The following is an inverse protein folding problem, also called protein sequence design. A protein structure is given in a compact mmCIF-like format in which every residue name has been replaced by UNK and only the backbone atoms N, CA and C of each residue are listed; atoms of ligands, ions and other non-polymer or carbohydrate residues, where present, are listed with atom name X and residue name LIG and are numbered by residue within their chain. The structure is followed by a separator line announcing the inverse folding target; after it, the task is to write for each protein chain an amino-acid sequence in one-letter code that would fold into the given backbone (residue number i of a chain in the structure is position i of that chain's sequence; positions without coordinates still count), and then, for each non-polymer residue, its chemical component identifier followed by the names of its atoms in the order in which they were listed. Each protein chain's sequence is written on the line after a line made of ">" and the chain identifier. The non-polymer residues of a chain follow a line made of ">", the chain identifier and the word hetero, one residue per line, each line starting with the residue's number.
data_IF_390755353816
#
_entry.id   IF_390755353816
#
_cell.length_a   1.000
_cell.length_b   1.000
_cell.length_c   1.000
_cell.angle_alpha   90.00
_cell.angle_beta   90.00
_cell.angle_gamma   90.00
#
_symmetry.space_group_name_H-M   'P 1'
#
loop_
_entity.id
_entity.type
_entity.pdbx_description
1 polymer ?
#
# COMPACT_ATOMS: atom_id res chain seq x y z
N UNK A 1 18.46 -59.68 -36.58
CA UNK A 1 17.81 -58.98 -36.63
C UNK A 1 17.70 -58.22 -35.56
N UNK A 2 18.31 -57.58 -36.07
CA UNK A 2 18.59 -56.04 -35.20
C UNK A 2 17.02 -55.22 -35.07
N UNK A 3 16.67 -55.09 -33.69
CA UNK A 3 15.74 -53.95 -33.44
C UNK A 3 16.03 -52.39 -33.03
N UNK A 4 15.60 -51.55 -33.66
CA UNK A 4 15.85 -50.61 -32.90
C UNK A 4 14.92 -49.43 -33.09
N UNK A 5 14.84 -49.12 -31.11
CA UNK A 5 13.75 -48.73 -30.85
C UNK A 5 13.62 -46.86 -31.13
N UNK A 6 12.64 -46.84 -31.55
CA UNK A 6 11.53 -45.66 -31.98
C UNK A 6 11.47 -44.41 -30.20
N UNK A 7 12.83 -43.96 -30.67
CA UNK A 7 12.33 -42.75 -29.39
C UNK A 7 11.53 -41.42 -29.69
N UNK A 8 10.30 -41.54 -29.45
CA UNK A 8 9.60 -40.07 -29.43
C UNK A 8 10.06 -39.24 -28.65
N UNK A 9 10.31 -38.14 -29.29
CA UNK A 9 11.34 -37.00 -28.09
C UNK A 9 9.92 -36.37 -27.59
N UNK A 10 8.68 -36.40 -26.88
CA UNK A 10 7.87 -35.41 -26.49
C UNK A 10 8.71 -34.06 -26.18
N UNK A 11 8.22 -33.07 -27.17
CA UNK A 11 8.79 -32.06 -26.61
C UNK A 11 7.44 -31.30 -26.00
N UNK A 12 8.12 -30.82 -24.63
CA UNK A 12 6.84 -30.50 -23.93
C UNK A 12 7.40 -28.75 -23.81
N UNK A 13 5.96 -28.23 -24.77
CA UNK A 13 6.16 -27.01 -24.94
C UNK A 13 5.64 -26.54 -23.08
N UNK A 14 6.47 -25.91 -22.81
CA UNK A 14 6.98 -24.83 -21.39
C UNK A 14 6.03 -23.71 -22.10
N UNK A 15 4.86 -23.74 -21.57
CA UNK A 15 4.37 -21.99 -21.93
C UNK A 15 4.74 -21.45 -20.73
N UNK A 16 5.92 -20.74 -20.69
CA UNK A 16 5.89 -19.67 -19.77
C UNK A 16 4.70 -18.62 -19.67
N UNK A 17 4.23 -19.09 -18.57
CA UNK A 17 2.84 -17.98 -18.07
C UNK A 17 3.15 -16.51 -17.65
N UNK A 18 3.03 -16.04 -18.70
CA UNK A 18 3.60 -14.42 -18.56
C UNK A 18 3.56 -13.81 -17.06
N UNK A 19 4.87 -13.00 -16.68
CA UNK A 19 4.78 -12.85 -15.66
C UNK A 19 4.03 -11.68 -14.77
N UNK A 20 3.51 -11.80 -13.31
CA UNK A 20 2.54 -11.40 -13.11
C UNK A 20 3.08 -10.19 -11.76
N UNK A 21 3.06 -8.69 -11.99
CA UNK A 21 2.41 -7.82 -11.62
C UNK A 21 2.39 -7.01 -10.15
N UNK A 22 2.55 -6.51 -9.85
CA UNK A 22 3.22 -6.01 -8.32
C UNK A 22 4.16 -7.53 -8.18
N UNK A 23 5.67 -7.02 -7.60
CA UNK A 23 6.34 -7.78 -7.57
C UNK A 23 5.78 -9.33 -6.73
N UNK A 24 5.68 -10.36 -7.79
CA UNK A 24 4.97 -11.19 -7.49
C UNK A 24 3.29 -11.30 -6.76
N UNK A 25 2.60 -10.30 -7.41
CA UNK A 25 1.14 -10.17 -7.10
C UNK A 25 0.19 -10.27 -8.28
N UNK A 26 -1.09 -9.94 -8.25
CA UNK A 26 -1.81 -10.23 -8.81
C UNK A 26 -3.18 -9.05 -9.22
N UNK A 27 -4.05 -9.06 -10.40
CA UNK A 27 -5.32 -8.23 -10.09
C UNK A 27 -6.20 -8.03 -9.15
N UNK A 28 -6.14 -7.11 -8.61
CA UNK A 28 -7.84 -6.94 -7.75
C UNK A 28 -9.14 -7.62 -8.90
N UNK A 29 -9.57 -8.13 -7.88
CA UNK A 29 -11.71 -8.50 -8.09
C UNK A 29 -12.34 -7.12 -7.90
N UNK A 30 -13.04 -6.94 -8.78
CA UNK A 30 -13.68 -5.33 -8.68
C UNK A 30 -14.19 -5.08 -7.04
N UNK A 31 -14.14 -4.07 -6.40
CA UNK A 31 -14.58 -4.35 -4.79
C UNK A 31 -14.13 -4.72 -4.25
N UNK A 32 -12.97 -5.62 -4.29
CA UNK A 32 -11.98 -6.10 -3.11
C UNK A 32 -11.83 -5.73 -2.02
N UNK A 33 -11.43 -4.27 -2.40
CA UNK A 33 -10.62 -3.59 -1.15
C UNK A 33 -11.74 -2.62 -0.96
N UNK A 34 -12.72 -2.42 -0.29
CA UNK A 34 -13.22 -1.48 -0.64
C UNK A 34 -13.36 0.07 -0.10
N UNK A 35 -12.42 0.09 0.92
CA UNK A 35 -12.07 0.86 1.93
C UNK A 35 -10.23 1.87 1.12
N UNK A 36 -10.11 1.01 0.18
CA UNK A 36 -9.22 2.12 -0.66
C UNK A 36 -9.54 2.61 -1.54
N UNK A 37 -8.40 3.92 -1.50
CA UNK A 37 -8.85 4.68 -2.18
C UNK A 37 -7.72 5.32 -2.62
N UNK A 38 -7.89 6.31 -3.85
CA UNK A 38 -6.27 6.78 -4.96
C UNK A 38 -6.75 7.99 -5.03
N UNK A 39 -5.36 8.99 -4.61
CA UNK A 39 -4.85 9.87 -3.98
C UNK A 39 -4.08 10.78 -5.79
N UNK A 40 -4.54 11.90 -5.87
CA UNK A 40 -4.24 12.61 -6.98
C UNK A 40 -3.82 13.96 -6.19
N UNK A 41 -2.67 14.55 -6.64
CA UNK A 41 -1.63 15.29 -5.32
C UNK A 41 -1.47 16.43 -6.21
N UNK A 42 -2.23 17.45 -6.19
CA UNK A 42 -1.94 19.28 -7.02
C UNK A 42 -1.03 19.47 -6.55
N UNK A 43 -0.32 21.08 -6.87
CA UNK A 43 0.54 22.04 -6.42
C UNK A 43 -0.08 23.01 -6.64
N UNK A 44 0.35 24.07 -5.61
CA UNK A 44 0.54 25.74 -6.10
C UNK A 44 1.19 26.16 -6.41
N UNK A 45 1.56 27.28 -7.32
CA UNK A 45 0.12 28.16 -7.76
C UNK A 45 0.14 27.83 -9.20
N UNK A 46 0.70 26.27 -9.56
CA UNK A 46 0.44 25.64 -11.12
C UNK A 46 -0.49 24.89 -11.60
N UNK A 47 -1.20 23.81 -10.43
CA UNK A 47 -2.29 23.26 -10.14
C UNK A 47 -1.62 21.80 -11.30
N UNK A 48 -0.14 21.31 -11.07
CA UNK A 48 0.38 20.22 -11.46
C UNK A 48 0.03 19.09 -10.57
N UNK A 49 -0.15 17.75 -11.14
CA UNK A 49 -0.10 16.81 -10.83
C UNK A 49 1.29 16.22 -10.25
N UNK A 50 1.61 16.75 -8.98
CA UNK A 50 2.74 16.39 -8.60
C UNK A 50 3.15 14.92 -8.07
N UNK A 51 2.19 14.16 -7.39
CA UNK A 51 1.93 12.98 -6.42
C UNK A 51 0.64 12.34 -6.79
N UNK A 52 1.10 10.43 -7.30
CA UNK A 52 -0.20 9.82 -6.92
C UNK A 52 0.37 9.18 -5.84
N UNK A 53 -0.46 8.34 -5.36
CA UNK A 53 -0.67 7.74 -3.90
C UNK A 53 -1.79 7.12 -3.96
N UNK A 54 -2.09 6.34 -2.70
CA UNK A 54 -2.86 5.41 -2.22
C UNK A 54 -3.64 6.17 -0.70
N UNK A 55 -4.69 5.85 -0.23
CA UNK A 55 -4.83 5.69 0.87
C UNK A 55 -6.38 5.12 1.39
N UNK A 56 -6.52 4.84 2.63
CA UNK A 56 -7.80 4.37 3.22
C UNK A 56 -8.61 4.86 3.72
N UNK A 57 -10.05 4.76 3.35
CA UNK A 57 -10.96 5.12 4.55
C UNK A 57 -11.18 4.37 5.56
N UNK A 58 -11.55 5.24 6.44
CA UNK A 58 -11.19 5.06 8.02
C UNK A 58 -12.48 5.49 8.63
N UNK A 59 -13.38 5.95 8.23
CA UNK A 59 -14.53 6.47 8.47
C UNK A 59 -15.93 6.96 7.27
N UNK A 60 -16.37 7.69 7.45
CA UNK A 60 -17.43 8.28 6.13
C UNK A 60 -16.90 9.79 6.26
N UNK A 61 -16.04 10.67 6.56
CA UNK A 61 -15.11 11.45 6.07
C UNK A 61 -13.71 11.51 6.19
N UNK A 62 -12.51 10.49 6.71
CA UNK A 62 -11.57 10.28 7.02
C UNK A 62 -10.96 9.47 5.87
N UNK A 63 -9.56 9.52 5.50
CA UNK A 63 -8.58 9.09 4.85
C UNK A 63 -7.37 8.75 5.30
N UNK A 64 -6.78 7.71 5.90
CA UNK A 64 -5.30 7.83 6.01
C UNK A 64 -4.93 7.24 4.78
N UNK A 65 -3.01 8.15 4.97
CA UNK A 65 -2.06 7.86 4.07
C UNK A 65 -1.02 8.24 4.56
N UNK A 66 0.16 8.30 3.94
CA UNK A 66 1.28 8.43 4.22
C UNK A 66 1.44 10.20 4.15
N UNK A 67 2.52 10.81 4.95
CA UNK A 67 2.66 12.14 5.48
C UNK A 67 3.43 12.59 4.19
N UNK A 68 4.56 11.60 3.19
CA UNK A 68 5.32 12.02 2.37
C UNK A 68 4.60 12.46 1.06
N UNK A 69 3.38 11.50 0.84
CA UNK A 69 2.24 12.42 -0.14
C UNK A 69 1.81 13.44 -0.13
N UNK A 70 2.05 14.49 0.93
CA UNK A 70 1.90 15.56 0.88
C UNK A 70 2.56 16.77 1.18
N UNK A 71 3.84 16.14 0.53
CA UNK A 71 5.48 16.87 0.79
C UNK A 71 4.86 18.22 -0.10
N UNK A 72 5.17 19.25 -0.09
CA UNK A 72 5.50 20.38 -1.57
C UNK A 72 4.85 21.49 -0.89
N UNK A 73 3.90 21.92 -1.78
CA UNK A 73 3.01 22.92 -1.85
C UNK A 73 1.91 22.32 -2.01
N UNK A 74 1.07 21.40 -1.39
CA UNK A 74 -0.14 21.03 -1.96
C UNK A 74 -1.05 22.24 -2.02
N UNK A 75 -1.92 22.09 -3.36
CA UNK A 75 -2.87 23.12 -3.51
C UNK A 75 -4.42 22.01 -3.25
N UNK A 76 -4.32 21.30 -3.44
CA UNK A 76 -6.11 19.69 -3.88
C UNK A 76 -5.20 18.78 -3.89
N UNK A 77 -6.02 17.85 -2.86
CA UNK A 77 -5.78 16.18 -3.19
C UNK A 77 -7.56 16.33 -3.56
N UNK A 78 -7.71 15.36 -4.83
CA UNK A 78 -8.49 14.81 -5.47
C UNK A 78 -8.45 13.41 -4.46
N UNK A 79 -9.48 12.43 -4.51
CA UNK A 79 -10.03 11.40 -3.75
C UNK A 79 -10.84 10.75 -4.69
N UNK A 80 -10.34 9.63 -5.19
CA UNK A 80 -11.44 8.72 -5.77
C UNK A 80 -11.53 7.21 -4.99
N UNK A 81 -12.88 7.13 -5.27
CA UNK A 81 -13.46 6.27 -4.16
C UNK A 81 -14.47 5.31 -4.86
N UNK A 82 -14.22 4.16 -4.59
CA UNK A 82 -14.60 2.90 -5.25
C UNK A 82 -14.86 2.22 -7.03
N UNK A 83 -13.63 2.78 -7.08
CA UNK A 83 -12.92 2.14 -8.31
C UNK A 83 -11.76 1.29 -8.05
N UNK A 84 -11.35 0.27 -9.12
CA UNK A 84 -10.48 0.18 -9.06
C UNK A 84 -9.61 0.54 -10.36
N UNK A 85 -9.63 1.23 -11.07
CA UNK A 85 -9.71 1.63 -12.27
C UNK A 85 -8.73 3.51 -11.40
N UNK A 86 -7.47 3.82 -11.54
CA UNK A 86 -6.81 5.02 -10.83
C UNK A 86 -7.68 6.27 -11.57
N UNK A 87 -7.99 6.29 -12.95
CA UNK A 87 -8.39 7.29 -13.43
C UNK A 87 -10.05 7.00 -13.99
N UNK A 88 -10.42 6.16 -13.27
CA UNK A 88 -12.54 6.12 -13.68
C UNK A 88 -12.65 6.56 -12.44
N UNK A 89 -13.23 7.32 -12.10
CA UNK A 89 -13.65 7.99 -10.64
C UNK A 89 -14.94 7.33 -10.32
N UNK A 90 -15.35 6.85 -8.96
CA UNK A 90 -16.41 6.03 -8.50
C UNK A 90 -17.45 7.19 -8.06
N UNK A 91 -19.08 6.91 -7.96
CA UNK A 91 -19.67 8.30 -7.82
C UNK A 91 -19.41 9.02 -6.20
N UNK A 92 -18.64 8.16 -5.73
CA UNK A 92 -18.59 9.34 -4.42
C UNK A 92 -17.15 9.81 -4.13
N UNK A 93 -16.90 10.23 -5.31
CA UNK A 93 -15.19 10.52 -5.18
C UNK A 93 -15.23 11.84 -5.38
N UNK A 94 -14.28 12.60 -4.16
CA UNK A 94 -14.39 14.22 -3.61
C UNK A 94 -13.02 14.47 -3.43
N UNK A 95 -13.31 15.66 -2.56
CA UNK A 95 -11.79 16.33 -2.34
C UNK A 95 -10.86 16.33 -1.24
N UNK A 96 -10.18 16.60 -0.65
CA UNK A 96 -9.76 16.71 0.75
C UNK A 96 -9.80 17.98 1.43
N UNK A 97 -10.74 18.71 2.34
CA UNK A 97 -11.37 19.71 2.71
C UNK A 97 -9.65 20.29 3.78
N UNK A 98 -9.24 19.16 5.07
CA UNK A 98 -8.24 19.41 5.51
C UNK A 98 -6.92 18.15 5.68
N UNK A 99 -6.28 18.49 5.23
CA UNK A 99 -5.13 17.68 5.71
C UNK A 99 -4.10 18.03 7.46
N UNK A 100 -3.74 16.66 7.80
CA UNK A 100 -3.08 16.47 8.78
C UNK A 100 -2.04 15.37 9.00
N UNK A 101 -0.96 16.70 8.90
CA UNK A 101 0.11 15.75 8.87
C UNK A 101 0.98 15.05 10.37
N UNK A 102 1.41 13.95 10.66
CA UNK A 102 2.07 13.83 12.11
C UNK A 102 3.01 14.96 12.00
N UNK A 103 3.08 15.60 13.35
CA UNK A 103 4.05 16.77 13.49
C UNK A 103 5.55 16.41 13.62
N UNK A 104 5.55 15.25 14.07
CA UNK A 104 6.93 14.59 14.18
C UNK A 104 7.44 13.83 12.77
N UNK A 105 6.58 14.16 11.58
CA UNK A 105 7.18 13.81 10.43
C UNK A 105 8.61 13.91 10.13
N UNK A 106 9.47 13.07 9.98
CA UNK A 106 11.13 13.07 9.12
C UNK A 106 10.73 12.51 7.97
N UNK A 107 12.00 12.99 6.92
CA UNK A 107 11.98 12.46 5.68
C UNK A 107 13.86 12.61 5.45
N UNK A 108 14.48 11.65 5.44
CA UNK A 108 15.78 11.74 4.82
C UNK A 108 16.62 10.48 4.19
N UNK A 109 17.18 10.54 3.97
CA UNK A 109 17.79 9.53 2.96
C UNK A 109 17.51 8.31 3.84
N UNK A 110 18.65 8.33 5.19
CA UNK A 110 18.65 7.18 5.70
C UNK A 110 17.55 6.69 6.88
N UNK A 111 16.54 7.74 7.19
CA UNK A 111 15.80 7.34 7.89
C UNK A 111 13.91 7.96 7.51
N UNK A 112 13.36 7.47 7.99
CA UNK A 112 11.72 7.89 7.33
C UNK A 112 11.48 7.76 8.54
N UNK A 113 10.46 8.16 9.40
CA UNK A 113 9.77 8.20 10.55
C UNK A 113 8.17 9.18 10.87
N UNK A 114 7.66 8.44 11.51
CA UNK A 114 6.15 9.00 11.56
C UNK A 114 5.40 9.29 10.09
N UNK A 115 5.17 8.83 9.26
CA UNK A 115 5.04 8.86 7.95
C UNK A 115 3.68 8.59 7.95
N UNK A 116 3.09 9.51 8.03
CA UNK A 116 1.62 9.32 8.36
C UNK A 116 0.82 10.63 8.63
N UNK A 117 -0.41 10.29 7.65
CA UNK A 117 -1.18 11.67 7.65
C UNK A 117 -2.84 11.68 7.31
N UNK A 118 -3.51 12.16 8.08
CA UNK A 118 -4.81 11.88 7.58
C UNK A 118 -6.05 13.51 7.09
N UNK A 119 -6.54 13.14 5.52
CA UNK A 119 -7.13 13.95 5.56
C UNK A 119 -8.53 13.76 5.55
N UNK A 120 -9.80 15.13 5.57
CA UNK A 120 -10.88 14.68 6.62
C UNK A 120 -11.59 15.27 4.56
N UNK A 121 -12.29 14.41 4.53
CA UNK A 121 -13.10 15.14 2.79
C UNK A 121 -13.78 15.97 2.85
N UNK A 122 -14.36 16.41 2.17
CA UNK A 122 -15.26 17.80 1.92
C UNK A 122 -16.50 16.96 1.77
N UNK A 123 -16.68 16.22 1.39
CA UNK A 123 -18.11 15.29 1.23
C UNK A 123 -18.00 14.44 2.11
N UNK A 124 -18.99 13.47 2.90
CA UNK A 124 -18.94 12.22 3.55
C UNK A 124 -19.41 11.30 2.80
N UNK A 125 -18.76 9.76 3.10
CA UNK A 125 -19.39 8.91 1.73
C UNK A 125 -20.46 8.16 2.55
N UNK A 126 -20.70 7.44 1.85
CA UNK A 126 -21.62 5.92 2.46
C UNK A 126 -21.34 4.61 2.05
N UNK A 127 -21.20 3.83 2.94
CA UNK A 127 -21.36 2.47 2.65
C UNK A 127 -21.99 1.67 1.53
N UNK A 128 -21.09 0.85 0.81
CA UNK A 128 -21.51 0.43 -0.15
C UNK A 128 -21.17 -0.70 -0.34
N UNK A 129 -21.28 -1.27 -2.15
CA UNK A 129 -20.50 -2.92 -2.23
C UNK A 129 -18.87 -2.25 -2.51
N UNK A 130 -18.56 -1.05 -3.07
CA UNK A 130 -17.48 -0.74 -3.09
C UNK A 130 -16.99 0.17 -2.55
N UNK A 131 -17.34 0.77 -1.18
CA UNK A 131 -17.34 1.42 -0.23
C UNK A 131 -17.39 1.16 0.72
N UNK A 132 -16.14 0.82 1.97
CA UNK A 132 -16.45 0.11 3.29
C UNK A 132 -15.01 0.50 4.04
N UNK A 133 -15.27 0.90 5.48
CA UNK A 133 -14.88 1.72 6.06
C UNK A 133 -13.70 0.51 6.74
N UNK A 134 -12.48 0.64 6.88
CA UNK A 134 -11.42 -0.32 6.95
C UNK A 134 -11.41 -0.21 8.64
N UNK A 135 -11.54 -1.84 9.48
CA UNK A 135 -11.05 -1.32 10.88
C UNK A 135 -9.74 -1.38 11.05
N UNK A 136 -9.19 -0.56 12.03
CA UNK A 136 -7.75 0.02 12.54
C UNK A 136 -7.30 -1.02 13.08
N UNK A 137 -6.30 -1.86 13.00
CA UNK A 137 -5.60 -2.46 14.07
C UNK A 137 -5.80 -1.78 15.74
N UNK A 138 -5.55 -2.27 16.27
CA UNK A 138 -5.49 -2.29 18.07
C UNK A 138 -4.50 -1.63 18.48
N UNK A 139 -4.34 -0.59 19.76
CA UNK A 139 -2.69 -0.03 20.09
C UNK A 139 -2.12 -1.38 20.15
N UNK A 140 -0.87 -1.08 19.75
CA UNK A 140 0.13 -1.82 19.68
C UNK A 140 -0.49 -3.76 19.53
N UNK A 141 -1.11 -3.55 18.84
CA UNK A 141 -1.43 -4.58 18.20
C UNK A 141 0.21 -5.47 16.99
N UNK A 142 0.30 -6.70 17.52
CA UNK A 142 1.16 -7.03 16.59
C UNK A 142 0.64 -8.36 15.51
N UNK A 143 1.42 -8.18 14.23
CA UNK A 143 0.90 -9.60 12.99
C UNK A 143 2.14 -10.27 13.05
N UNK A 144 3.02 -10.67 14.05
CA UNK A 144 4.17 -11.58 13.63
C UNK A 144 4.67 -11.92 12.60
N UNK A 145 4.20 -12.90 11.84
CA UNK A 145 4.92 -13.74 10.60
C UNK A 145 3.36 -14.05 9.90
N UNK A 146 2.52 -12.76 10.07
CA UNK A 146 0.77 -13.53 9.94
C UNK A 146 0.84 -12.98 8.13
N UNK A 147 0.27 -13.71 7.16
CA UNK A 147 0.20 -13.13 5.74
C UNK A 147 -0.70 -12.01 6.04
N UNK A 148 -0.15 -10.89 5.40
CA UNK A 148 -0.91 -9.65 5.11
C UNK A 148 -0.90 -9.45 3.89
N UNK A 149 -1.94 -8.39 3.17
CA UNK A 149 -2.13 -7.76 2.25
C UNK A 149 -1.79 -6.62 1.59
N UNK A 150 -0.93 -6.39 0.90
CA UNK A 150 -0.66 -4.52 0.37
C UNK A 150 -1.56 -4.77 -0.46
N UNK A 151 -2.02 -3.65 -1.01
CA UNK A 151 -3.02 -3.11 -2.47
C UNK A 151 -3.03 -1.66 -2.85
N UNK A 152 -2.39 -1.85 -4.38
CA UNK A 152 -2.08 -0.49 -4.66
C UNK A 152 -2.42 -0.59 -6.37
N UNK A 153 -2.19 0.76 -6.83
CA UNK A 153 -1.56 0.87 -8.24
C UNK A 153 -0.10 1.22 -8.54
N UNK A 154 0.77 0.75 -7.34
CA UNK A 154 2.32 0.86 -7.86
C UNK A 154 3.02 0.13 -9.06
N UNK A 155 4.11 0.65 -9.46
CA UNK A 155 4.96 0.30 -10.39
C UNK A 155 5.10 -1.32 -10.21
N UNK A 156 5.02 -1.83 -11.20
CA UNK A 156 5.61 -3.24 -11.32
C UNK A 156 7.01 -3.47 -11.28
N UNK A 157 8.40 -2.27 -10.71
CA UNK A 157 9.29 -2.74 -10.80
C UNK A 157 9.79 -1.31 -10.88
N UNK A 158 11.22 -1.36 -10.27
CA UNK A 158 11.80 0.34 -9.86
C UNK A 158 11.68 0.87 -11.06
N UNK A 159 11.39 2.20 -11.25
CA UNK A 159 11.07 2.89 -12.36
C UNK A 159 10.46 2.30 -13.77
N UNK A 160 9.40 1.23 -13.38
CA UNK A 160 8.44 0.64 -14.26
C UNK A 160 7.19 1.68 -14.48
N UNK A 161 6.39 0.92 -15.70
CA UNK A 161 4.83 1.78 -15.75
C UNK A 161 4.58 1.22 -14.32
N UNK A 162 3.19 1.84 -14.05
CA UNK A 162 2.00 1.33 -12.82
C UNK A 162 0.79 1.06 -13.66
N UNK A 163 -0.27 0.40 -13.12
CA UNK A 163 -1.13 -0.43 -13.61
C UNK A 163 -2.28 0.60 -13.67
N UNK A 164 -2.98 0.93 -14.37
CA UNK A 164 -4.02 1.82 -14.38
C UNK A 164 -5.52 0.98 -13.51
N UNK A 165 -5.53 -0.49 -13.38
CA UNK A 165 -5.98 -1.15 -12.45
C UNK A 165 -5.62 -1.55 -11.18
N UNK A 166 -6.00 -1.46 -10.11
CA UNK A 166 -5.56 -2.10 -8.66
C UNK A 166 -5.41 -3.36 -8.71
N UNK A 167 -4.04 -3.47 -7.97
CA UNK A 167 -3.07 -4.62 -8.14
C UNK A 167 -3.28 -5.10 -6.24
N UNK A 168 -2.92 -6.24 -6.10
CA UNK A 168 -2.68 -6.70 -4.71
C UNK A 168 -1.51 -7.86 -4.61
N UNK A 169 -0.85 -7.48 -3.65
CA UNK A 169 0.19 -9.03 -3.23
C UNK A 169 0.24 -8.93 -1.93
N UNK A 170 0.50 -10.63 -1.55
CA UNK A 170 0.68 -11.06 0.12
C UNK A 170 2.19 -10.88 0.18
N UNK A 171 2.06 -10.55 1.42
CA UNK A 171 3.71 -10.19 2.11
C UNK A 171 3.35 -10.52 3.85
N UNK A 172 4.11 -11.37 4.13
CA UNK A 172 4.49 -12.07 5.62
C UNK A 172 4.70 -10.50 6.55
N UNK A 173 4.39 -10.65 7.14
CA UNK A 173 4.86 -9.36 8.43
C UNK A 173 6.17 -9.58 8.87
N UNK A 174 6.71 -9.05 9.49
CA UNK A 174 7.72 -9.31 9.96
C UNK A 174 8.44 -8.57 11.00
N UNK A 175 8.63 -9.31 12.26
CA UNK A 175 8.92 -8.90 13.73
C UNK A 175 9.88 -7.47 13.66
N UNK A 176 9.81 -6.16 14.51
CA UNK A 176 10.42 -5.47 14.24
C UNK A 176 11.38 -5.44 14.55
N UNK A 177 11.79 -6.37 15.41
CA UNK A 177 13.50 -5.90 16.11
C UNK A 177 14.12 -6.84 15.20
N UNK A 178 13.50 -8.05 14.22
CA UNK A 178 14.23 -8.35 12.99
C UNK A 178 14.07 -7.74 11.74
N UNK A 179 13.29 -6.43 11.54
CA UNK A 179 13.63 -6.05 10.67
C UNK A 179 14.94 -4.82 10.91
N UNK A 180 14.61 -4.03 12.02
CA UNK A 180 16.06 -3.28 12.96
C UNK A 180 17.16 -3.87 12.31
N UNK A 181 17.14 -5.19 12.71
CA UNK A 181 18.56 -5.68 12.72
C UNK A 181 18.95 -6.14 11.22
N UNK A 182 18.16 -6.64 10.64
CA UNK A 182 18.61 -6.56 9.20
C UNK A 182 18.26 -5.66 7.58
N UNK A 183 17.69 -4.33 8.26
CA UNK A 183 17.39 -4.13 7.66
C UNK A 183 18.70 -2.94 7.03
N UNK A 184 18.93 -2.68 5.87
CA UNK A 184 19.74 -1.27 5.67
C UNK A 184 19.29 0.07 5.65
N UNK A 185 18.20 0.31 5.87
CA UNK A 185 17.38 1.47 6.14
C UNK A 185 17.36 1.51 8.09
N UNK A 186 17.37 2.29 8.66
CA UNK A 186 17.32 2.73 10.23
C UNK A 186 15.50 2.71 9.79
N UNK A 187 15.37 1.58 10.80
CA UNK A 187 13.39 1.15 11.02
C UNK A 187 13.11 1.96 12.67
N UNK A 188 12.42 2.95 12.62
CA UNK A 188 12.12 3.71 13.71
C UNK A 188 10.74 3.04 14.38
N UNK A 189 10.52 2.89 15.74
CA UNK A 189 9.47 2.36 16.45
C UNK A 189 8.25 2.07 16.26
N UNK A 190 7.44 3.31 15.08
CA UNK A 190 6.53 3.39 14.22
C UNK A 190 5.74 2.33 12.81
N UNK A 191 7.25 1.89 12.69
CA UNK A 191 7.50 1.29 11.25
C UNK A 191 7.43 -0.37 11.33
N UNK A 192 6.12 -0.76 10.72
CA UNK A 192 6.04 -2.15 10.24
C UNK A 192 6.62 -2.55 9.17
N UNK A 193 7.00 -3.57 8.87
CA UNK A 193 7.76 -4.31 7.82
C UNK A 193 6.89 -5.68 7.35
N UNK A 194 7.26 -5.81 6.35
CA UNK A 194 6.19 -6.98 5.63
C UNK A 194 7.38 -7.31 4.47
N UNK A 195 7.00 -8.79 3.95
CA UNK A 195 7.81 -9.25 2.72
C UNK A 195 8.96 -9.99 3.07
N UNK A 196 9.81 -10.48 2.00
CA UNK A 196 11.09 -10.91 2.44
C UNK A 196 12.23 -10.64 2.41
N UNK A 197 13.74 -10.45 3.17
CA UNK A 197 14.95 -9.84 2.43
C UNK A 197 15.63 -10.55 1.26
N UNK A 198 15.24 -11.51 0.72
CA UNK A 198 15.80 -11.52 -0.62
C UNK A 198 15.13 -10.77 -1.84
N UNK A 199 16.24 -10.55 -2.73
CA UNK A 199 16.15 -9.70 -3.73
C UNK A 199 14.85 -10.21 -4.75
N UNK A 200 14.14 -9.48 -5.38
CA UNK A 200 13.45 -10.07 -6.33
C UNK A 200 11.92 -10.75 -5.54
N UNK A 201 11.85 -10.61 -4.04
CA UNK A 201 10.85 -10.99 -3.40
C UNK A 201 9.90 -10.25 -3.38
N UNK A 202 8.50 -10.74 -3.09
CA UNK A 202 7.00 -9.91 -3.56
C UNK A 202 7.39 -8.20 -2.37
N UNK A 203 6.40 -7.80 -2.84
CA UNK A 203 6.82 -6.39 -2.45
C UNK A 203 5.67 -5.17 -3.16
N UNK A 204 5.57 -3.91 -2.02
CA UNK A 204 5.47 -2.67 -2.53
C UNK A 204 5.93 -2.08 -3.72
N UNK A 205 6.20 -0.78 -4.15
CA UNK A 205 6.60 0.15 -5.23
C UNK A 205 5.91 0.99 -5.47
N UNK A 206 7.04 2.15 -6.07
CA UNK A 206 6.23 3.53 -6.02
C UNK A 206 5.10 3.68 -7.11
N UNK A 207 4.15 4.66 -5.95
CA UNK A 207 2.70 4.70 -6.40
C UNK A 207 1.74 3.15 -5.40
N UNK A 208 2.34 2.36 -4.65
CA UNK A 208 1.49 2.60 -3.76
C UNK A 208 1.66 3.01 -2.59
N UNK A 209 2.30 3.87 -2.42
CA UNK A 209 3.15 4.78 -1.36
C UNK A 209 1.24 5.30 -0.59
N UNK A 210 1.37 4.95 0.61
CA UNK A 210 0.08 5.80 1.00
C UNK A 210 -1.37 4.44 1.22
N UNK A 211 -0.49 3.91 0.57
CA UNK A 211 -1.96 2.32 0.10
C UNK A 211 -2.07 1.94 1.66
N UNK A 212 -2.92 0.62 1.77
CA UNK A 212 -3.15 0.03 2.95
C UNK A 212 -2.11 -1.37 2.51
N UNK A 213 -1.66 -1.66 4.21
CA UNK A 213 -1.66 -3.28 5.01
C UNK A 213 -2.20 -3.40 5.24
N UNK A 214 -3.29 -4.96 4.80
CA UNK A 214 -4.29 -5.59 5.75
C UNK A 214 -3.80 -7.09 6.30
N UNK A 215 -3.62 -6.98 7.19
CA UNK A 215 -3.40 -7.78 8.12
C UNK A 215 -4.07 -8.80 9.00
N UNK A 216 -4.74 -10.38 9.14
CA UNK A 216 -5.30 -10.81 9.99
C UNK A 216 -5.22 -10.72 11.44
N UNK A 217 -5.88 -10.04 12.32
CA UNK A 217 -5.95 -9.70 13.54
C UNK A 217 -5.98 -11.28 14.49
N UNK A 218 -5.51 -11.43 15.79
CA UNK A 218 -5.74 -12.30 16.74
C UNK A 218 -6.79 -13.20 16.71
N UNK A 219 -8.15 -12.53 16.43
CA UNK A 219 -9.27 -13.18 15.94
C UNK A 219 -9.50 -13.71 14.50
N UNK A 220 -8.41 -13.51 13.80
CA UNK A 220 -8.14 -13.88 12.34
C UNK A 220 -9.71 -12.38 11.25
N UNK A 221 -9.92 -11.54 11.82
CA UNK A 221 -10.95 -10.52 10.94
C UNK A 221 -9.55 -9.65 10.26
N UNK A 222 -9.78 -9.23 9.20
CA UNK A 222 -9.05 -8.48 8.77
C UNK A 222 -8.60 -6.92 9.04
N UNK A 223 -7.67 -6.35 9.46
CA UNK A 223 -7.51 -5.20 10.00
C UNK A 223 -6.54 -4.34 9.18
N UNK A 224 -6.70 -2.78 9.17
CA UNK A 224 -5.68 -2.26 8.53
C UNK A 224 -4.25 -1.74 9.78
N UNK A 225 -3.58 -2.59 9.51
CA UNK A 225 -2.43 -2.69 10.25
C UNK A 225 -1.05 -1.33 9.78
N UNK A 226 -0.91 -1.29 8.82
CA UNK A 226 0.12 -0.33 7.76
C UNK A 226 -0.41 0.40 6.99
N UNK A 227 0.33 1.51 6.53
CA UNK A 227 0.39 2.69 5.59
C UNK A 227 1.10 2.55 4.58
N UNK A 228 1.69 2.27 3.44
CA UNK A 228 2.58 2.22 2.53
C UNK A 228 3.43 3.60 2.66
N UNK A 229 4.87 3.21 3.12
CA UNK A 229 5.90 3.98 3.26
C UNK A 229 6.56 4.12 2.66
N UNK A 230 7.58 3.57 2.98
CA UNK A 230 8.55 3.46 1.55
C UNK A 230 9.26 1.87 1.58
N UNK A 231 10.22 1.47 0.44
CA UNK A 231 10.50 0.20 0.15
C UNK A 231 12.48 0.36 -0.52
N UNK A 232 12.98 -0.51 -0.33
CA UNK A 232 14.21 -0.23 -1.23
C UNK A 232 14.02 -0.68 -2.67
N UNK A 233 13.82 0.25 -3.52
CA UNK A 233 14.11 -0.02 -4.72
C UNK A 233 13.20 -1.17 -4.88
N UNK A 234 11.87 -1.51 -4.33
CA UNK A 234 10.89 -2.10 -4.72
C UNK A 234 11.08 -3.47 -3.91
N UNK A 235 11.81 -4.24 -5.03
CA UNK A 235 12.11 -5.79 -4.33
C UNK A 235 13.68 -6.24 -4.06
N UNK A 236 14.57 -4.82 -3.32
CA UNK A 236 15.48 -5.24 -3.27
C UNK A 236 15.47 -5.21 -1.77
N UNK A 237 14.75 -5.40 -0.70
CA UNK A 237 14.43 -5.41 0.52
C UNK A 237 12.82 -5.49 0.87
N UNK A 238 12.75 -5.59 2.30
CA UNK A 238 11.02 -5.55 3.11
C UNK A 238 10.72 -4.18 2.65
N UNK A 239 9.09 -4.02 2.35
CA UNK A 239 8.60 -2.99 2.35
C UNK A 239 8.46 -2.52 3.66
N UNK A 240 8.30 -1.43 4.27
CA UNK A 240 7.74 -0.56 5.18
C UNK A 240 6.63 0.37 5.39
N UNK A 241 5.87 -0.02 6.44
CA UNK A 241 4.87 1.18 6.63
C UNK A 241 4.85 1.52 7.96
N UNK A 242 4.04 2.13 7.92
CA UNK A 242 3.04 3.51 9.10
C UNK A 242 2.38 2.27 9.87
N UNK A 243 2.85 1.54 11.11
CA UNK A 243 2.43 1.18 11.99
C UNK A 243 1.12 1.75 12.37
N UNK A 244 -0.30 1.19 12.15
CA UNK A 244 -1.42 1.74 13.08
C UNK A 244 -1.71 1.24 13.89
N UNK A 245 -1.59 0.81 14.85
CA UNK A 245 -1.73 0.01 15.86
C UNK A 245 -0.58 1.29 16.70
N UNK A 246 0.61 1.06 16.02
CA UNK A 246 2.04 2.43 17.18
C UNK A 246 0.44 3.99 16.85
N UNK A 247 0.30 4.21 16.13
CA UNK A 247 -0.11 5.54 16.23
C UNK A 247 -1.60 5.82 16.39
N UNK A 248 -2.01 4.95 16.80
CA UNK A 248 -3.93 5.02 17.15
C UNK A 248 -4.44 5.93 18.35
N UNK A 249 -3.88 6.29 19.24
CA UNK A 249 -3.36 7.28 19.93
C UNK A 249 -3.33 9.08 19.01
N UNK A 250 -2.72 9.14 18.10
CA UNK A 250 -2.87 10.31 17.57
C UNK A 250 -4.01 10.24 16.37
N UNK A 251 -4.27 9.31 15.34
CA UNK A 251 -5.21 8.80 14.58
C UNK A 251 -6.35 9.57 15.86
N UNK A 252 -6.80 8.90 16.36
CA UNK A 252 -8.07 9.46 17.44
C UNK A 252 -7.92 10.72 17.70
N UNK A 253 -6.59 11.37 17.98
CA UNK A 253 -6.81 12.92 18.35
C UNK A 253 -6.96 13.70 17.23
N UNK A 254 -7.26 13.11 15.85
CA UNK A 254 -6.80 14.01 14.84
C UNK A 254 -7.71 13.51 14.16
N UNK A 255 -8.88 12.68 13.97
CA UNK A 255 -10.06 12.69 13.51
C UNK A 255 -11.24 13.66 13.60
#
# INVERSE_FOLDING_TARGET
>A
MLSLCCLLVMVASVFAAPETQIVGGSEAQNCEFPSIVHLQIFNQPTDNMISLCGGTLIDSTHVLTAAHCLEGNVRRVKVNIGSNNKWSPGSQSTTASRIVKHGGYVHTPYLIKNDIAILTLSEPVREGRCVQFAQLASKGETFGTRRCIAAGWGDFQFKGNSPDELYKVALPAIPHDVCTRRSRMRIADGVLCAGDFRQGGASTCQGDSGGPLYCPSSNGQMVLAGVTSFGNKCDNEVSAFSDVGYFRDWINSNL
#
